data_IF_708999399860
#
_entry.id   IF_708999399860
#
_cell.length_a   1.000
_cell.length_b   1.000
_cell.length_c   1.000
_cell.angle_alpha   90.00
_cell.angle_beta   90.00
_cell.angle_gamma   90.00
#
_symmetry.space_group_name_H-M   'P 1'
#
loop_
_entity.id
_entity.type
_entity.pdbx_description
1 polymer ?
#
# COMPACT_ATOMS: atom_id res chain seq x y z
N UNK A 1 9.27 5.30 -34.29
CA UNK A 1 10.31 4.92 -33.10
C UNK A 1 9.78 5.28 -32.26
N UNK A 2 9.07 5.94 -31.23
CA UNK A 2 9.19 6.49 -29.52
C UNK A 2 8.59 4.82 -28.46
N UNK A 3 7.70 4.21 -29.00
CA UNK A 3 7.00 3.33 -28.72
C UNK A 3 8.05 2.05 -28.27
N UNK A 4 9.43 1.97 -29.11
CA UNK A 4 10.06 1.04 -28.74
C UNK A 4 11.23 1.30 -27.76
N UNK A 5 11.56 2.78 -27.67
CA UNK A 5 12.41 3.26 -26.75
C UNK A 5 11.39 3.47 -25.55
N UNK A 6 10.44 3.85 -25.69
CA UNK A 6 9.36 3.99 -23.94
C UNK A 6 9.31 2.91 -23.44
N UNK A 7 8.95 1.10 -24.40
CA UNK A 7 8.72 0.12 -23.74
C UNK A 7 10.05 -0.78 -23.75
N UNK A 8 10.28 -1.36 -24.77
CA UNK A 8 11.09 -2.24 -25.59
C UNK A 8 12.57 -2.04 -25.46
N UNK A 9 13.48 -0.83 -25.18
CA UNK A 9 14.82 -0.42 -24.81
C UNK A 9 15.23 -1.41 -23.52
N UNK A 10 16.36 -1.27 -22.99
CA UNK A 10 17.26 -2.06 -22.34
C UNK A 10 17.27 -0.74 -20.41
N UNK A 11 16.48 0.43 -21.31
CA UNK A 11 15.97 1.27 -19.92
C UNK A 11 15.02 1.56 -20.34
N UNK A 12 13.97 1.58 -21.11
CA UNK A 12 12.64 1.62 -21.44
C UNK A 12 11.66 0.92 -21.07
N UNK A 13 10.22 0.79 -20.48
CA UNK A 13 9.25 0.36 -19.21
C UNK A 13 10.15 -1.39 -19.05
N UNK A 14 10.03 -1.91 -20.06
CA UNK A 14 10.56 -3.70 -19.89
C UNK A 14 11.74 -3.39 -19.54
N UNK A 15 12.75 -2.85 -20.02
CA UNK A 15 14.29 -2.67 -19.14
C UNK A 15 14.30 -2.73 -17.78
N UNK A 16 13.31 -1.75 -16.98
CA UNK A 16 13.12 -1.61 -16.09
C UNK A 16 12.38 -2.70 -15.11
N UNK A 17 11.42 -2.61 -15.41
CA UNK A 17 10.71 -4.12 -14.91
C UNK A 17 11.28 -5.37 -14.93
N UNK A 18 12.53 -5.84 -15.92
CA UNK A 18 13.62 -7.05 -15.92
C UNK A 18 14.74 -6.59 -14.33
N UNK A 19 15.21 -4.92 -14.60
CA UNK A 19 15.87 -4.89 -13.45
C UNK A 19 15.10 -4.83 -11.89
N UNK A 20 14.27 -4.41 -11.68
CA UNK A 20 13.32 -4.48 -10.79
C UNK A 20 13.12 -6.25 -10.12
N UNK A 21 13.42 -6.66 -11.41
CA UNK A 21 12.67 -8.20 -10.60
C UNK A 21 14.21 -9.10 -10.61
N UNK A 22 15.23 -8.90 -11.33
CA UNK A 22 16.34 -9.62 -11.27
C UNK A 22 16.98 -8.66 -9.75
N UNK A 23 16.93 -7.74 -9.76
CA UNK A 23 17.46 -7.31 -8.60
C UNK A 23 16.68 -7.53 -7.32
N UNK A 24 15.46 -8.54 -7.45
CA UNK A 24 13.89 -8.77 -6.34
C UNK A 24 14.19 -7.54 -5.76
N UNK A 25 13.34 -6.73 -6.43
CA UNK A 25 13.03 -4.99 -5.81
C UNK A 25 11.69 -5.06 -5.85
N UNK A 26 10.76 -6.42 -5.37
CA UNK A 26 9.59 -6.06 -5.21
C UNK A 26 8.86 -7.11 -4.49
N UNK A 27 8.10 -6.31 -3.55
CA UNK A 27 7.39 -7.39 -2.72
C UNK A 27 5.95 -7.72 -2.93
N UNK A 28 5.78 -9.50 -3.60
CA UNK A 28 4.04 -10.05 -3.42
C UNK A 28 3.68 -9.38 -2.73
N UNK A 29 2.20 -9.10 -2.75
CA UNK A 29 1.17 -9.02 -2.28
C UNK A 29 0.77 -11.05 -1.88
N UNK A 30 0.73 -11.12 -0.62
CA UNK A 30 0.64 -12.32 0.09
C UNK A 30 -1.13 -12.85 0.25
N UNK A 31 -1.76 -11.56 0.48
CA UNK A 31 -2.90 -11.30 0.22
C UNK A 31 -4.06 -11.28 -0.73
N UNK A 32 -4.33 -12.63 -1.22
CA UNK A 32 -5.04 -12.31 -2.42
C UNK A 32 -6.74 -12.78 -2.23
N UNK A 33 -7.22 -12.51 -1.14
CA UNK A 33 -8.54 -12.68 -0.51
C UNK A 33 -9.33 -11.64 -0.94
N UNK A 34 -10.91 -11.72 -0.57
CA UNK A 34 -11.86 -10.94 -0.91
C UNK A 34 -11.20 -9.34 0.04
N UNK A 35 -12.17 -8.30 0.25
CA UNK A 35 -12.43 -7.40 1.39
C UNK A 35 -12.44 -7.85 2.55
N UNK A 36 -11.64 -7.86 3.87
CA UNK A 36 -12.41 -8.13 5.03
C UNK A 36 -13.47 -7.82 5.50
N UNK A 37 -14.11 -8.39 6.27
CA UNK A 37 -15.15 -7.50 6.99
C UNK A 37 -14.77 -6.44 7.66
N UNK A 38 -14.19 -6.11 8.14
CA UNK A 38 -13.97 -4.60 8.43
C UNK A 38 -13.46 -4.11 7.70
N UNK A 39 -13.01 -4.41 7.26
CA UNK A 39 -11.97 -3.58 5.44
C UNK A 39 -13.52 -2.80 4.89
N UNK A 40 -14.68 -3.70 5.01
CA UNK A 40 -15.88 -3.70 4.07
C UNK A 40 -16.73 -2.09 5.13
N UNK A 41 -16.54 -2.28 6.42
CA UNK A 41 -17.34 -1.80 7.48
C UNK A 41 -16.21 -0.20 7.58
N UNK A 42 -15.72 -0.43 7.41
CA UNK A 42 -14.31 0.68 7.71
C UNK A 42 -13.66 1.40 6.84
N UNK A 43 -13.14 0.85 6.03
CA UNK A 43 -12.60 1.05 4.58
C UNK A 43 -12.73 2.74 4.72
N UNK A 44 -13.55 2.99 4.07
CA UNK A 44 -13.85 4.07 3.90
C UNK A 44 -13.40 5.34 4.90
N UNK A 45 -13.77 5.42 6.22
CA UNK A 45 -13.49 6.20 7.36
C UNK A 45 -11.33 6.01 7.42
N UNK A 46 -11.33 5.09 7.08
CA UNK A 46 -9.70 4.57 7.07
C UNK A 46 -8.93 5.48 5.84
N UNK A 47 -9.62 5.39 4.94
CA UNK A 47 -8.71 5.79 3.52
C UNK A 47 -8.96 7.48 3.77
N UNK A 48 -9.88 7.87 4.72
CA UNK A 48 -10.41 9.56 5.19
C UNK A 48 -8.57 10.06 5.40
N UNK A 49 -8.36 9.36 6.83
CA UNK A 49 -7.67 9.53 7.87
C UNK A 49 -6.50 9.67 7.06
N UNK A 50 -6.47 8.91 6.43
CA UNK A 50 -4.88 8.50 5.57
C UNK A 50 -4.91 9.92 4.83
N UNK A 51 -5.94 10.05 3.59
CA UNK A 51 -5.73 10.65 3.23
C UNK A 51 -5.61 12.41 3.49
N UNK A 52 -6.12 12.91 4.64
CA UNK A 52 -6.19 13.79 5.09
C UNK A 52 -5.02 14.14 5.73
N UNK A 53 -4.64 13.07 6.19
CA UNK A 53 -2.68 13.58 7.42
C UNK A 53 -1.98 13.37 6.23
N UNK A 54 -1.78 12.36 4.94
CA UNK A 54 -0.78 12.71 4.30
C UNK A 54 -0.95 13.92 3.04
N UNK A 55 -2.29 13.96 2.56
CA UNK A 55 -1.72 15.43 2.24
C UNK A 55 -1.93 16.44 2.91
N UNK A 56 -1.74 16.72 3.95
CA UNK A 56 -1.35 17.76 5.32
C UNK A 56 0.35 17.81 5.16
N UNK A 57 0.70 16.73 5.37
CA UNK A 57 2.51 16.17 5.13
C UNK A 57 3.19 16.70 3.94
N UNK A 58 2.48 15.79 2.89
CA UNK A 58 3.10 16.57 1.94
C UNK A 58 2.64 17.95 1.81
N UNK A 59 1.84 18.69 2.01
CA UNK A 59 1.79 20.43 1.87
C UNK A 59 2.18 20.85 2.93
N UNK A 60 3.70 20.50 3.41
CA UNK A 60 4.00 20.86 4.69
C UNK A 60 3.19 21.39 5.94
N UNK A 61 1.90 21.26 5.78
CA UNK A 61 1.06 21.74 6.61
C UNK A 61 0.57 21.09 8.08
N UNK A 62 1.40 20.16 8.08
CA UNK A 62 1.78 19.26 9.40
C UNK A 62 3.32 18.39 9.37
N UNK A 63 3.46 18.42 10.63
CA UNK A 63 5.32 17.85 10.63
C UNK A 63 5.10 16.10 10.48
N UNK A 64 6.20 16.01 10.04
CA UNK A 64 6.08 14.42 9.64
C UNK A 64 5.96 13.61 11.19
N UNK A 65 5.89 14.15 12.29
CA UNK A 65 5.91 13.62 13.30
C UNK A 65 4.12 12.94 13.64
N UNK A 66 3.79 13.84 12.64
CA UNK A 66 1.64 13.67 12.73
C UNK A 66 1.57 12.25 12.09
N UNK A 67 2.81 11.58 11.77
CA UNK A 67 2.57 9.99 11.27
C UNK A 67 2.15 9.46 11.82
N UNK A 68 3.03 9.63 13.29
CA UNK A 68 3.06 8.50 14.73
C UNK A 68 1.27 8.43 15.16
N UNK A 69 1.13 9.47 14.99
CA UNK A 69 -0.63 9.98 15.67
C UNK A 69 -1.66 9.33 14.26
N UNK A 70 -0.93 9.04 13.31
CA UNK A 70 -1.97 8.50 12.32
C UNK A 70 -2.17 6.68 12.66
N UNK A 71 -0.40 6.86 12.68
CA UNK A 71 -0.62 5.29 12.77
C UNK A 71 -1.64 4.35 13.97
N UNK A 72 -1.15 5.30 15.24
CA UNK A 72 -2.34 4.93 16.59
C UNK A 72 -3.43 4.90 15.98
N UNK A 73 -3.62 5.74 15.05
CA UNK A 73 -5.91 6.43 14.94
C UNK A 73 -6.29 5.30 14.21
N UNK A 74 -5.26 5.09 13.00
CA UNK A 74 -5.56 4.21 11.72
C UNK A 74 -6.00 2.51 12.80
N UNK A 75 -4.95 2.18 13.70
CA UNK A 75 -4.71 0.91 14.52
C UNK A 75 -5.98 0.63 15.16
N UNK A 76 -6.44 2.17 15.47
CA UNK A 76 -7.58 2.50 16.76
C UNK A 76 -8.81 2.08 16.09
N UNK A 77 -9.24 2.17 14.11
CA UNK A 77 -10.59 2.34 14.24
C UNK A 77 -10.52 1.72 12.93
N UNK A 78 -9.47 0.46 13.22
CA UNK A 78 -10.15 -1.04 12.71
C UNK A 78 -8.99 -1.33 11.67
N UNK A 79 -7.83 -0.73 11.73
CA UNK A 79 -6.45 -1.18 11.15
C UNK A 79 -5.90 -2.53 11.82
N UNK A 80 -5.95 -2.70 13.53
CA UNK A 80 -5.08 -3.49 13.65
C UNK A 80 -6.31 -5.26 13.54
N UNK A 81 -8.00 -4.91 13.64
CA UNK A 81 -8.65 -5.84 12.94
C UNK A 81 -8.30 -6.65 11.49
N UNK A 82 -8.28 -5.47 10.33
CA UNK A 82 -7.77 -5.82 9.17
C UNK A 82 -6.82 -6.75 9.44
N UNK A 83 -5.71 -6.34 9.87
CA UNK A 83 -4.44 -7.12 10.03
C UNK A 83 -4.45 -8.42 10.66
N UNK A 84 -5.17 -8.54 11.07
CA UNK A 84 -5.16 -9.92 11.98
C UNK A 84 -6.18 -10.60 11.02
N UNK A 85 -7.44 -10.09 10.47
CA UNK A 85 -8.08 -10.86 9.86
C UNK A 85 -7.65 -11.55 8.49
N UNK A 86 -6.36 -10.42 8.26
CA UNK A 86 -5.35 -11.02 6.89
C UNK A 86 -4.27 -12.03 7.10
N UNK A 87 -3.79 -11.54 8.47
CA UNK A 87 -3.11 -12.89 9.21
C UNK A 87 -3.88 -14.10 8.93
N UNK A 88 -5.05 -13.62 9.74
CA UNK A 88 -5.63 -15.47 9.87
C UNK A 88 -6.37 -16.31 8.69
N UNK A 89 -6.43 -15.25 7.45
CA UNK A 89 -6.52 -15.57 6.08
C UNK A 89 -5.34 -16.11 5.92
N UNK A 90 -4.36 -15.75 5.99
CA UNK A 90 -3.05 -16.13 5.09
C UNK A 90 -2.66 -17.81 6.04
N UNK A 91 -2.80 -17.64 7.37
CA UNK A 91 -2.57 -18.62 7.94
C UNK A 91 -3.42 -19.86 7.45
N UNK A 92 -4.83 -19.80 6.80
CA UNK A 92 -5.64 -20.75 6.20
C UNK A 92 -5.10 -21.13 5.18
N UNK A 93 -4.74 -20.40 4.32
CA UNK A 93 -4.42 -20.35 2.65
C UNK A 93 -3.27 -21.19 2.22
N UNK A 94 -2.55 -20.87 3.58
CA UNK A 94 -0.46 -21.46 3.00
C UNK A 94 -0.55 -22.72 2.63
#
# INVERSE_FOLDING_TARGET
MGLYYSRAADDGGWGLTRKIRDNKQYVSNEYFGSATETQVEKGAQLDKLLNETFVKIIMGSASIDEFDKYVKSWKALGGDDITNEVNDWYDKNK
#
